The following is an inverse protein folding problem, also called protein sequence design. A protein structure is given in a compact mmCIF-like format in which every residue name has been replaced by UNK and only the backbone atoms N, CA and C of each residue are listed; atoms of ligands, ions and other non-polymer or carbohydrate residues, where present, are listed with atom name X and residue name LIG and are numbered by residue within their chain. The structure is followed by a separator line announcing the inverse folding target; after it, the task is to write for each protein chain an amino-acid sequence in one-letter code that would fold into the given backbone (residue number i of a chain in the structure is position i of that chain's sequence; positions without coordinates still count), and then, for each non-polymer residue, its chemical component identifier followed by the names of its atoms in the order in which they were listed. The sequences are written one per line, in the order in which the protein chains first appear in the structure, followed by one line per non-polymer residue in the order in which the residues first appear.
data_IF_340459420120
#
_entry.id   IF_340459420120
#
_cell.length_a   1.000
_cell.length_b   1.000
_cell.length_c   1.000
_cell.angle_alpha   90.00
_cell.angle_beta   90.00
_cell.angle_gamma   90.00
#
_symmetry.space_group_name_H-M   'P 1'
#
loop_
_entity.id
_entity.type
_entity.pdbx_description
1 polymer ?
#
# COMPACT_ATOMS: atom_id res chain seq x y z
N UNK A 1 8.62 16.62 61.37
CA UNK A 1 8.49 15.25 60.24
C UNK A 1 8.32 15.93 58.77
N UNK A 2 9.44 16.72 58.31
CA UNK A 2 10.58 16.51 57.77
C UNK A 2 10.62 15.19 56.61
N UNK A 3 10.03 15.16 55.43
CA UNK A 3 9.78 15.27 54.49
C UNK A 3 10.74 16.02 53.35
N UNK A 4 12.29 15.39 53.42
CA UNK A 4 13.45 16.10 52.71
C UNK A 4 13.81 14.73 51.99
N UNK A 5 13.80 14.82 50.78
CA UNK A 5 14.51 14.11 49.84
C UNK A 5 14.91 12.37 49.84
N UNK A 6 14.56 11.67 48.97
CA UNK A 6 15.48 10.83 48.42
C UNK A 6 15.17 10.28 47.29
N UNK A 7 16.21 11.16 46.73
CA UNK A 7 16.66 10.86 45.18
C UNK A 7 18.09 9.66 45.22
N UNK A 8 17.31 8.56 45.15
CA UNK A 8 18.15 7.77 45.32
C UNK A 8 18.51 6.94 44.23
N UNK A 9 19.45 6.47 43.78
CA UNK A 9 20.15 6.37 42.20
C UNK A 9 20.18 4.80 42.03
N UNK A 10 19.75 4.60 40.94
CA UNK A 10 20.16 2.69 41.14
C UNK A 10 21.30 2.78 39.53
N UNK A 11 22.15 2.44 40.01
CA UNK A 11 23.10 1.98 38.37
C UNK A 11 23.44 0.61 38.75
N UNK A 12 23.48 0.52 37.62
CA UNK A 12 24.43 -0.77 36.57
C UNK A 12 23.44 -2.23 35.98
N UNK A 13 24.30 -2.08 34.79
CA UNK A 13 24.04 -3.06 33.85
C UNK A 13 23.31 -2.83 32.50
N UNK A 14 23.87 -2.21 31.71
CA UNK A 14 24.80 -3.51 30.47
C UNK A 14 24.88 -2.53 29.56
N UNK A 15 26.21 -2.55 28.89
CA UNK A 15 27.14 -2.24 28.12
C UNK A 15 26.92 -2.96 26.84
N UNK A 16 26.23 -3.04 26.08
CA UNK A 16 26.53 -3.70 24.62
C UNK A 16 26.93 -2.95 23.38
N UNK A 17 28.24 -2.96 23.03
CA UNK A 17 28.46 -2.55 21.65
C UNK A 17 27.68 -2.38 20.63
N UNK A 18 28.00 -1.03 19.70
CA UNK A 18 27.64 -1.05 18.56
C UNK A 18 28.45 -2.35 18.10
N UNK A 19 27.97 -3.21 17.42
CA UNK A 19 28.44 -4.16 16.21
C UNK A 19 28.34 -3.16 14.55
N UNK A 20 29.09 -2.60 14.57
CA UNK A 20 28.96 -2.44 12.54
C UNK A 20 29.05 -3.78 12.32
N UNK A 21 27.76 -4.05 11.20
CA UNK A 21 27.83 -5.28 10.45
C UNK A 21 27.33 -4.43 9.23
N UNK A 22 27.73 -4.21 8.23
CA UNK A 22 27.94 -4.29 6.93
C UNK A 22 27.44 -5.22 6.24
N UNK A 23 25.66 -4.70 5.56
CA UNK A 23 24.58 -5.13 5.14
C UNK A 23 25.08 -5.80 3.56
N UNK A 24 25.06 -7.01 3.76
CA UNK A 24 25.56 -7.84 2.56
C UNK A 24 24.15 -8.35 2.28
N UNK A 25 23.57 -7.74 0.83
CA UNK A 25 22.13 -8.40 0.69
C UNK A 25 21.50 -9.55 0.27
N UNK A 26 22.57 -10.90 0.47
CA UNK A 26 22.28 -12.05 0.79
C UNK A 26 21.85 -13.45 1.73
N UNK A 27 22.27 -13.20 2.96
CA UNK A 27 21.54 -13.78 3.52
C UNK A 27 20.39 -13.25 4.47
N UNK A 28 18.98 -13.21 3.82
CA UNK A 28 18.02 -13.15 4.31
C UNK A 28 17.46 -14.39 4.01
N UNK A 29 17.13 -15.51 5.11
CA UNK A 29 17.09 -17.03 4.85
C UNK A 29 15.66 -16.34 4.19
N UNK A 30 14.81 -17.38 3.11
CA UNK A 30 14.15 -17.40 2.54
C UNK A 30 12.54 -17.72 3.11
N UNK A 31 12.90 -18.29 4.12
CA UNK A 31 11.57 -18.44 5.07
C UNK A 31 11.23 -17.05 6.00
N UNK A 32 12.09 -16.12 6.15
CA UNK A 32 11.87 -14.47 7.02
C UNK A 32 11.40 -14.09 5.71
N UNK A 33 11.48 -14.14 4.33
CA UNK A 33 10.45 -13.23 3.20
C UNK A 33 9.46 -13.27 2.99
N UNK A 34 9.32 -14.86 2.93
CA UNK A 34 7.44 -15.41 3.03
C UNK A 34 6.86 -15.37 4.02
N UNK A 35 7.46 -14.72 5.44
CA UNK A 35 6.59 -14.60 6.70
C UNK A 35 6.66 -12.73 6.13
N UNK A 36 7.33 -11.88 5.61
CA UNK A 36 7.23 -10.54 5.58
C UNK A 36 6.02 -10.79 4.48
N UNK A 37 5.61 -11.54 3.56
CA UNK A 37 4.77 -11.36 2.56
C UNK A 37 3.53 -11.87 3.05
N UNK A 38 3.17 -12.49 4.39
CA UNK A 38 1.84 -13.37 4.84
C UNK A 38 1.37 -12.15 5.57
N UNK A 39 0.23 -11.53 4.94
CA UNK A 39 -0.33 -10.50 5.38
C UNK A 39 -1.54 -11.16 6.82
N UNK A 40 -1.52 -10.97 8.12
CA UNK A 40 -2.38 -11.47 9.18
C UNK A 40 -3.58 -10.51 8.96
N UNK A 41 -3.93 -9.89 8.27
CA UNK A 41 -5.11 -8.81 7.88
C UNK A 41 -6.29 -9.84 7.91
N UNK A 42 -6.85 -9.88 8.77
CA UNK A 42 -9.04 -10.40 8.96
C UNK A 42 -9.24 -9.48 7.75
N UNK A 43 -9.91 -10.23 6.47
CA UNK A 43 -10.37 -9.98 5.72
C UNK A 43 -12.47 -9.85 5.88
N UNK A 44 -12.36 -9.26 7.21
CA UNK A 44 -14.09 -8.87 7.56
C UNK A 44 -14.54 -7.71 6.77
N UNK A 45 -14.00 -8.01 5.89
CA UNK A 45 -15.03 -7.07 4.59
C UNK A 45 -15.56 -8.55 3.67
N UNK A 46 -17.06 -8.16 4.83
CA UNK A 46 -18.22 -8.47 4.04
C UNK A 46 -18.24 -7.52 2.94
N UNK A 47 -17.74 -7.61 1.36
CA UNK A 47 -18.39 -6.79 0.24
C UNK A 47 -19.64 -5.81 0.56
N UNK A 48 -19.31 -4.40 0.70
CA UNK A 48 -19.93 -3.62 1.23
C UNK A 48 -21.17 -3.84 0.48
N UNK A 49 -22.17 -3.99 1.17
CA UNK A 49 -23.04 -4.13 0.97
C UNK A 49 -23.99 -3.51 -0.54
N UNK A 50 -23.99 -4.04 -1.60
CA UNK A 50 -23.98 -3.07 -2.64
C UNK A 50 -25.08 -2.21 -2.82
N UNK A 51 -24.57 -0.71 -2.59
CA UNK A 51 -26.34 -0.19 -1.79
C UNK A 51 -27.75 0.07 -2.45
N UNK A 52 -28.80 -0.91 -1.38
CA UNK A 52 -29.29 -1.32 -2.02
C UNK A 52 -30.36 -0.20 -2.45
N UNK A 53 -30.77 1.46 -2.03
CA UNK A 53 -31.22 2.11 -2.13
C UNK A 53 -30.37 3.03 -3.41
N UNK A 54 -31.25 3.34 -4.15
CA UNK A 54 -30.72 5.06 -5.06
C UNK A 54 -31.21 5.94 -3.99
N UNK A 55 -30.07 6.59 -3.62
CA UNK A 55 -29.98 7.51 -2.73
C UNK A 55 -30.81 8.82 -3.68
N UNK A 56 -31.93 9.52 -3.37
CA UNK A 56 -32.78 10.59 -4.13
C UNK A 56 -32.19 11.45 -4.63
N UNK A 57 -31.84 11.85 -5.60
CA UNK A 57 -30.51 13.24 -6.16
C UNK A 57 -28.85 12.42 -6.78
N UNK A 58 -29.09 10.89 -6.61
CA UNK A 58 -27.93 10.32 -6.97
C UNK A 58 -27.76 9.92 -8.49
N UNK A 59 -28.92 9.80 -8.82
CA UNK A 59 -29.72 9.66 -10.39
C UNK A 59 -29.20 10.47 -11.50
N UNK A 60 -28.85 11.84 -11.10
CA UNK A 60 -28.69 13.21 -11.64
C UNK A 60 -26.81 12.90 -11.79
N UNK A 61 -26.17 12.51 -10.75
CA UNK A 61 -24.89 12.69 -10.92
C UNK A 61 -24.22 11.07 -10.86
N UNK A 62 -24.90 10.45 -11.17
CA UNK A 62 -24.61 8.78 -11.94
C UNK A 62 -24.71 9.46 -13.45
N UNK A 63 -23.04 9.14 -13.86
CA UNK A 63 -22.90 9.22 -15.52
C UNK A 63 -23.95 7.86 -15.79
N UNK A 64 -25.02 8.60 -16.66
CA UNK A 64 -25.35 7.54 -17.47
C UNK A 64 -24.97 7.09 -18.30
N UNK A 65 -25.12 5.93 -18.67
CA UNK A 65 -24.54 4.60 -19.67
C UNK A 65 -24.07 5.52 -20.83
N UNK A 66 -23.09 6.21 -20.87
CA UNK A 66 -23.07 6.99 -22.39
C UNK A 66 -22.62 5.53 -23.10
N UNK A 67 -23.49 5.88 -24.45
CA UNK A 67 -22.92 4.71 -25.30
C UNK A 67 -21.71 4.80 -26.09
N UNK A 68 -21.35 5.91 -25.79
CA UNK A 68 -19.91 6.66 -26.45
C UNK A 68 -18.36 6.34 -25.10
N UNK A 69 -19.14 6.23 -24.06
CA UNK A 69 -18.17 5.39 -23.18
C UNK A 69 -16.90 4.14 -23.90
N UNK A 70 -15.84 4.72 -24.24
CA UNK A 70 -14.72 3.73 -24.90
C UNK A 70 -14.74 2.96 -23.42
N UNK A 71 -15.15 1.41 -23.67
CA UNK A 71 -14.11 0.23 -22.64
C UNK A 71 -13.06 1.16 -21.36
N UNK A 72 -13.00 1.21 -20.45
CA UNK A 72 -12.16 1.37 -18.96
C UNK A 72 -10.95 0.70 -19.85
N UNK A 73 -9.81 1.71 -19.88
CA UNK A 73 -8.34 0.93 -20.32
C UNK A 73 -7.90 -0.33 -19.77
N UNK A 74 -8.23 -1.15 -18.89
CA UNK A 74 -8.15 -1.88 -18.29
C UNK A 74 -9.16 -3.64 -18.87
N UNK A 75 -10.50 -2.75 -19.55
CA UNK A 75 -11.00 -3.76 -20.28
C UNK A 75 -10.89 -3.93 -21.51
N UNK A 76 -9.58 -3.12 -22.22
CA UNK A 76 -8.72 -3.38 -23.50
C UNK A 76 -8.17 -4.96 -23.70
N UNK A 77 -8.24 -5.68 -24.38
CA UNK A 77 -7.45 -6.70 -25.12
C UNK A 77 -6.06 -6.36 -24.85
N UNK A 78 -5.21 -7.14 -24.61
CA UNK A 78 -3.44 -7.12 -24.52
C UNK A 78 -2.52 -6.54 -25.35
N UNK A 79 -2.84 -5.65 -25.77
CA UNK A 79 -1.48 -5.08 -26.57
C UNK A 79 -0.32 -5.98 -27.07
N UNK A 80 0.15 -5.79 -28.17
CA UNK A 80 1.48 -6.53 -28.27
C UNK A 80 2.71 -6.30 -27.79
N UNK A 81 2.46 -4.92 -26.94
CA UNK A 81 3.57 -4.60 -25.86
C UNK A 81 3.47 -5.48 -24.45
N UNK A 82 2.32 -5.74 -23.93
CA UNK A 82 1.94 -6.21 -23.19
C UNK A 82 1.98 -7.89 -23.07
N UNK A 83 1.92 -8.17 -24.46
CA UNK A 83 2.31 -9.92 -24.54
C UNK A 83 4.22 -10.00 -24.78
N UNK A 84 4.62 -8.87 -25.20
CA UNK A 84 6.30 -8.82 -25.10
C UNK A 84 6.55 -9.01 -24.03
N UNK A 85 6.29 -8.22 -23.27
CA UNK A 85 6.50 -7.52 -21.34
C UNK A 85 6.40 -8.97 -20.24
N UNK A 86 4.97 -10.08 -21.05
CA UNK A 86 4.98 -11.31 -20.70
C UNK A 86 5.79 -12.17 -20.82
N UNK A 87 6.01 -12.32 -22.45
CA UNK A 87 7.21 -12.82 -22.65
C UNK A 87 8.63 -12.49 -21.79
N UNK A 88 9.37 -11.29 -21.78
CA UNK A 88 10.28 -10.86 -20.97
C UNK A 88 10.38 -11.26 -19.96
N UNK A 89 9.10 -11.09 -18.80
CA UNK A 89 9.08 -11.57 -17.64
C UNK A 89 9.53 -13.14 -17.30
N UNK A 90 8.73 -14.04 -18.74
CA UNK A 90 8.57 -15.39 -18.76
C UNK A 90 10.42 -15.75 -18.37
N UNK A 91 11.20 -15.04 -19.31
CA UNK A 91 12.39 -15.24 -19.44
C UNK A 91 13.69 -15.54 -18.12
N UNK A 92 12.88 -14.49 -17.27
CA UNK A 92 13.90 -14.36 -15.74
C UNK A 92 14.04 -15.38 -15.40
N UNK A 93 15.05 -15.31 -14.35
CA UNK A 93 15.43 -16.82 -13.53
C UNK A 93 14.36 -16.63 -12.27
N UNK A 94 14.02 -17.43 -11.60
CA UNK A 94 13.37 -17.28 -10.30
C UNK A 94 13.88 -15.66 -9.63
N UNK A 95 15.13 -15.87 -9.19
CA UNK A 95 15.72 -14.72 -8.87
C UNK A 95 15.41 -13.17 -9.33
N UNK A 96 15.83 -13.75 -10.59
CA UNK A 96 15.49 -12.05 -11.69
C UNK A 96 13.58 -11.73 -11.50
N UNK A 97 12.69 -12.62 -11.28
CA UNK A 97 11.25 -12.60 -11.15
C UNK A 97 10.91 -12.15 -9.67
N UNK A 98 11.35 -12.68 -8.68
CA UNK A 98 11.26 -12.36 -7.23
C UNK A 98 12.03 -10.96 -6.79
N UNK A 99 12.63 -10.56 -7.80
CA UNK A 99 13.51 -9.14 -7.61
C UNK A 99 12.63 -8.17 -8.59
N UNK A 100 12.23 -8.51 -9.36
CA UNK A 100 11.31 -7.69 -10.37
C UNK A 100 9.65 -7.58 -9.35
N UNK A 101 9.42 -8.74 -8.60
CA UNK A 101 7.88 -8.62 -7.59
C UNK A 101 8.28 -7.83 -6.67
N UNK A 102 9.70 -7.68 -5.82
CA UNK A 102 10.03 -6.97 -4.68
C UNK A 102 9.85 -5.30 -5.42
N UNK A 103 10.64 -5.20 -6.58
CA UNK A 103 10.37 -3.69 -7.10
C UNK A 103 8.83 -3.11 -7.06
N UNK A 104 8.11 -4.36 -8.03
CA UNK A 104 6.98 -3.78 -7.48
C UNK A 104 5.95 -3.57 -6.74
N UNK A 105 6.24 -4.24 -5.65
CA UNK A 105 5.86 -3.86 -4.42
C UNK A 105 6.32 -2.72 -3.61
N UNK A 106 7.75 -2.55 -3.71
CA UNK A 106 8.17 -0.97 -3.34
C UNK A 106 7.60 -0.13 -3.86
N UNK A 107 7.30 0.48 -5.39
CA UNK A 107 6.46 1.03 -6.10
C UNK A 107 5.51 1.37 -5.63
N UNK A 108 4.35 0.09 -5.70
CA UNK A 108 3.00 0.00 -4.83
C UNK A 108 2.84 0.89 -3.73
N UNK A 109 3.91 0.76 -2.61
CA UNK A 109 4.14 1.09 -1.54
C UNK A 109 3.76 2.82 -1.43
N UNK A 110 5.18 3.14 -2.55
CA UNK A 110 5.64 4.29 -2.58
C UNK A 110 4.62 5.16 -3.35
N UNK A 111 3.83 4.45 -4.29
CA UNK A 111 2.51 5.04 -4.76
C UNK A 111 1.80 5.09 -3.79
N UNK A 112 1.17 4.42 -3.15
CA UNK A 112 0.46 4.69 -1.68
C UNK A 112 0.27 5.92 -1.07
N UNK A 113 1.47 5.96 -0.34
CA UNK A 113 2.21 6.84 0.50
C UNK A 113 1.83 8.39 -0.28
N UNK A 114 2.07 8.66 -1.72
CA UNK A 114 2.16 9.82 -2.69
C UNK A 114 0.45 9.93 -3.32
N UNK A 115 -0.37 9.06 -3.04
CA UNK A 115 -1.72 9.11 -3.40
C UNK A 115 -2.72 9.46 -1.23
N UNK A 116 -2.04 8.94 -0.87
CA UNK A 116 -2.71 9.23 0.59
C UNK A 116 -2.21 10.73 1.24
N UNK A 117 -1.46 10.70 0.84
CA UNK A 117 -0.51 12.71 0.40
C UNK A 117 -2.05 13.51 -0.20
N UNK A 118 -2.09 12.80 -1.57
CA UNK A 118 -2.83 13.80 -2.47
C UNK A 118 -4.21 14.05 -1.86
N UNK A 119 -5.02 12.79 -0.88
CA UNK A 119 -6.18 12.60 -0.72
C UNK A 119 -6.26 13.97 0.94
N UNK A 120 -5.31 13.63 1.70
CA UNK A 120 -5.53 14.61 2.26
C UNK A 120 -5.39 15.81 1.88
N UNK A 121 -4.86 15.98 0.91
CA UNK A 121 -4.49 17.50 0.72
C UNK A 121 -5.54 17.97 -0.15
N UNK A 122 -6.43 17.08 -0.96
CA UNK A 122 -7.88 17.26 -1.57
C UNK A 122 -8.45 17.75 -0.56
N UNK A 123 -8.41 17.18 0.56
CA UNK A 123 -9.62 17.31 1.88
C UNK A 123 -9.17 18.15 2.58
N UNK A 124 -8.06 19.18 2.74
CA UNK A 124 -7.80 20.20 2.98
C UNK A 124 -8.49 21.74 2.13
N UNK A 125 -8.39 21.55 0.54
CA UNK A 125 -8.50 21.83 -0.28
C UNK A 125 -9.97 22.08 -0.69
N UNK A 126 -10.73 21.09 0.07
CA UNK A 126 -12.29 20.99 0.24
C UNK A 126 -13.00 20.54 -1.11
N UNK A 127 -12.22 20.51 -1.83
CA UNK A 127 -12.74 19.77 -3.28
C UNK A 127 -13.82 18.66 -3.32
N UNK A 128 -13.76 18.01 -2.73
CA UNK A 128 -14.75 17.27 -2.68
C UNK A 128 -16.37 17.56 -1.58
N UNK A 129 -16.41 18.37 -1.20
CA UNK A 129 -17.68 19.16 -0.77
C UNK A 129 -18.50 19.83 -1.53
N UNK A 130 -19.60 18.84 -1.69
CA UNK A 130 -20.87 19.23 -2.26
C UNK A 130 -21.19 20.99 -2.71
N UNK A 131 -21.20 21.03 -3.73
CA UNK A 131 -21.70 22.57 -4.08
C UNK A 131 -23.38 22.71 -3.47
N UNK A 132 -23.45 22.75 -2.40
CA UNK A 132 -24.95 23.53 -1.60
C UNK A 132 -25.93 24.53 -2.43
N UNK A 133 -25.76 24.27 -3.45
CA UNK A 133 -26.69 25.23 -4.22
C UNK A 133 -28.81 25.01 -3.65
#
# INVERSE_FOLDING_TARGET
DNWKMAAKQNSTVQEAQPSTSTSTSDDIPMTSLEESLLSLEKLDRASPEIWPESIPGLSEYAPLPNAKQSPPPWNRGLTREDINYVHQLGLLSASGLILEVKKLHDLAYQLGLEEAKEMTRGKYLNIFSKRQR
#
